data_IF_621195052398
#
_entry.id   IF_621195052398
#
_cell.length_a   1.000
_cell.length_b   1.000
_cell.length_c   1.000
_cell.angle_alpha   90.00
_cell.angle_beta   90.00
_cell.angle_gamma   90.00
#
_symmetry.space_group_name_H-M   'P 1'
#
loop_
_entity.id
_entity.type
_entity.pdbx_description
1 polymer ?
#
# COMPACT_ATOMS: atom_id res chain seq x y z
N UNK A 1 -57.09 -7.78 -0.47
CA UNK A 1 -56.97 -8.61 -1.35
C UNK A 1 -56.12 -9.16 -2.44
N UNK A 2 -54.86 -9.51 -2.22
CA UNK A 2 -53.82 -10.26 -2.77
C UNK A 2 -52.63 -10.35 -1.77
N UNK A 3 -52.07 -11.19 -1.20
CA UNK A 3 -50.84 -11.62 -0.69
C UNK A 3 -49.71 -12.53 -2.05
N UNK A 4 -48.90 -11.96 -2.47
CA UNK A 4 -47.86 -12.72 -3.29
C UNK A 4 -46.44 -13.10 -2.33
N UNK A 5 -46.37 -14.01 -2.14
CA UNK A 5 -45.16 -14.36 -1.29
C UNK A 5 -44.07 -14.69 -1.78
N UNK A 6 -43.01 -14.49 -1.99
CA UNK A 6 -41.99 -14.69 -2.66
C UNK A 6 -40.63 -15.35 -1.78
N UNK A 7 -40.61 -16.35 -2.52
CA UNK A 7 -40.00 -17.12 -1.70
C UNK A 7 -38.02 -17.03 -1.75
N UNK A 8 -37.44 -16.95 -0.67
CA UNK A 8 -35.94 -16.70 -0.55
C UNK A 8 -35.48 -18.50 -0.57
N UNK A 9 -35.07 -18.50 -2.20
CA UNK A 9 -34.26 -19.83 -2.20
C UNK A 9 -32.76 -19.38 -1.57
N UNK A 10 -31.92 -19.99 -0.45
CA UNK A 10 -30.84 -20.53 0.08
C UNK A 10 -29.90 -21.06 -0.38
N UNK A 11 -29.15 -20.75 -1.56
CA UNK A 11 -28.36 -21.57 -2.36
C UNK A 11 -27.01 -22.24 -1.75
N UNK A 12 -27.03 -23.33 -0.41
CA UNK A 12 -25.71 -24.06 0.30
C UNK A 12 -24.88 -24.48 -0.69
N UNK A 13 -23.82 -23.54 -0.91
CA UNK A 13 -22.25 -24.50 -1.51
C UNK A 13 -21.66 -25.39 -0.73
N UNK A 14 -21.95 -26.35 -0.68
CA UNK A 14 -21.56 -27.57 0.12
C UNK A 14 -19.55 -27.65 -0.86
N UNK A 15 -18.54 -27.01 -0.17
CA UNK A 15 -17.32 -27.27 0.22
C UNK A 15 -16.54 -28.64 0.04
N UNK A 16 -16.90 -29.64 -0.78
CA UNK A 16 -15.56 -30.79 -0.61
C UNK A 16 -14.30 -30.66 -0.05
N UNK A 17 -13.85 -30.76 0.92
CA UNK A 17 -12.37 -31.08 1.25
C UNK A 17 -12.11 -32.49 1.12
N UNK A 18 -10.84 -32.53 0.27
CA UNK A 18 -10.46 -33.70 -0.24
C UNK A 18 -9.20 -34.18 0.46
N UNK A 19 -9.31 -34.89 1.39
CA UNK A 19 -8.09 -35.42 2.26
C UNK A 19 -7.21 -36.46 1.19
N UNK A 20 -6.20 -36.48 0.72
CA UNK A 20 -5.23 -37.35 0.50
C UNK A 20 -4.34 -37.88 1.47
N UNK A 21 -4.40 -38.67 1.95
CA UNK A 21 -4.02 -39.48 2.58
C UNK A 21 -2.69 -40.52 1.96
N UNK A 22 -1.66 -39.93 2.21
CA UNK A 22 -0.48 -40.85 1.99
C UNK A 22 0.34 -41.85 2.87
N UNK A 23 -0.04 -42.71 2.84
CA UNK A 23 1.10 -43.59 3.70
C UNK A 23 2.07 -44.12 3.14
N UNK A 24 3.50 -43.77 3.35
CA UNK A 24 4.33 -45.26 3.56
C UNK A 24 5.89 -44.85 4.25
N UNK A 25 6.23 -44.94 5.53
CA UNK A 25 7.28 -45.11 5.93
C UNK A 25 8.63 -45.98 5.38
N UNK A 26 9.73 -45.12 5.23
CA UNK A 26 10.60 -46.08 5.21
C UNK A 26 11.70 -44.90 5.53
N UNK A 27 12.85 -45.00 6.55
CA UNK A 27 14.05 -44.67 7.34
C UNK A 27 15.26 -45.22 6.46
N UNK A 28 16.08 -44.93 5.96
CA UNK A 28 17.25 -45.37 6.02
C UNK A 28 18.14 -43.86 5.76
N UNK A 29 18.94 -43.17 6.31
CA UNK A 29 20.23 -43.06 6.10
C UNK A 29 21.74 -44.24 6.18
N UNK A 30 22.63 -44.04 5.86
CA UNK A 30 23.95 -43.02 5.54
C UNK A 30 24.64 -43.40 4.09
N UNK A 31 25.38 -42.64 3.49
CA UNK A 31 26.80 -42.67 2.78
C UNK A 31 26.97 -41.52 2.32
N UNK A 32 28.14 -41.33 2.91
CA UNK A 32 28.85 -40.30 2.85
C UNK A 32 29.78 -40.49 1.25
N UNK A 33 29.76 -39.58 0.45
CA UNK A 33 30.65 -39.92 -1.21
C UNK A 33 30.89 -38.34 -1.13
N UNK A 34 32.33 -38.44 -0.93
CA UNK A 34 33.06 -37.10 -1.42
C UNK A 34 32.80 -36.70 -3.05
N UNK A 35 32.74 -35.17 -3.07
CA UNK A 35 32.20 -34.85 -4.63
C UNK A 35 33.71 -34.98 -5.42
N UNK A 36 33.63 -34.95 -6.87
CA UNK A 36 34.93 -35.29 -7.71
C UNK A 36 35.29 -34.08 -7.85
N UNK A 37 37.04 -33.46 -7.78
CA UNK A 37 37.47 -32.43 -8.46
C UNK A 37 37.01 -32.37 -9.86
N UNK A 38 36.26 -31.15 -10.19
CA UNK A 38 36.91 -30.38 -11.64
C UNK A 38 35.46 -30.25 -12.05
N UNK A 39 34.62 -29.17 -11.79
CA UNK A 39 33.74 -28.72 -13.31
C UNK A 39 33.61 -27.08 -13.16
N UNK A 40 35.01 -25.93 -13.53
CA UNK A 40 34.77 -24.83 -14.19
C UNK A 40 33.77 -24.91 -14.89
N UNK A 41 32.83 -24.58 -14.22
CA UNK A 41 31.36 -24.02 -14.99
C UNK A 41 30.85 -22.77 -14.38
N UNK A 42 31.03 -22.02 -15.74
CA UNK A 42 31.01 -20.45 -15.45
C UNK A 42 29.70 -19.92 -15.30
N UNK A 43 29.74 -19.66 -13.64
CA UNK A 43 28.11 -19.23 -13.52
C UNK A 43 28.02 -17.71 -14.21
N UNK A 44 27.40 -17.73 -15.02
CA UNK A 44 26.76 -16.92 -15.35
C UNK A 44 25.21 -16.77 -14.32
N UNK A 45 25.55 -16.80 -13.09
CA UNK A 45 24.12 -16.34 -12.60
C UNK A 45 23.79 -14.39 -12.71
N UNK A 46 22.73 -14.33 -13.41
CA UNK A 46 22.06 -13.40 -13.34
C UNK A 46 21.60 -13.41 -11.75
N UNK A 47 22.27 -12.93 -10.74
CA UNK A 47 22.27 -12.86 -9.54
C UNK A 47 21.02 -11.55 -9.16
N UNK A 48 19.87 -11.81 -9.51
CA UNK A 48 18.94 -10.91 -9.52
C UNK A 48 18.55 -10.77 -7.52
N UNK A 49 19.63 -9.79 -7.24
CA UNK A 49 19.56 -9.92 -6.03
C UNK A 49 18.34 -8.95 -5.35
N UNK A 50 17.17 -10.01 -4.26
CA UNK A 50 16.35 -9.37 -4.08
C UNK A 50 16.59 -7.86 -3.21
N UNK A 51 16.47 -6.66 -3.46
CA UNK A 51 16.25 -5.58 -3.19
C UNK A 51 15.00 -5.36 -2.21
N UNK A 52 15.95 -4.89 -1.10
CA UNK A 52 14.71 -4.52 -0.02
C UNK A 52 15.57 -3.90 1.28
N UNK A 53 15.07 -3.08 2.14
CA UNK A 53 15.43 -2.45 3.47
C UNK A 53 14.94 -3.03 4.77
N UNK A 54 15.37 -3.42 5.18
CA UNK A 54 14.97 -3.69 6.89
C UNK A 54 15.28 -2.50 7.75
N UNK A 55 15.09 -1.15 7.55
CA UNK A 55 15.41 0.30 8.00
C UNK A 55 14.80 0.92 7.24
N UNK A 56 13.98 1.39 7.51
CA UNK A 56 12.97 3.10 7.72
C UNK A 56 13.30 4.01 7.73
N UNK A 57 14.17 4.60 7.13
CA UNK A 57 15.18 6.10 7.54
C UNK A 57 13.75 7.10 6.99
N UNK A 58 13.62 8.04 8.43
CA UNK A 58 12.21 8.77 8.58
C UNK A 58 12.94 9.86 8.51
N UNK A 59 12.22 10.94 8.15
CA UNK A 59 12.91 12.33 7.54
C UNK A 59 11.28 13.21 8.17
N UNK A 60 11.40 14.50 7.79
CA UNK A 60 10.42 15.21 7.34
C UNK A 60 10.13 15.70 5.85
N UNK A 61 8.88 15.77 5.59
CA UNK A 61 7.72 15.03 4.78
C UNK A 61 8.47 16.41 3.70
N UNK A 62 8.62 16.25 2.45
CA UNK A 62 8.44 17.51 1.28
C UNK A 62 7.33 18.65 1.52
N UNK A 63 8.59 19.73 1.52
CA UNK A 63 7.72 21.34 1.58
C UNK A 63 6.27 21.38 1.06
N UNK A 64 5.84 20.75 -0.05
CA UNK A 64 4.40 20.73 -0.42
C UNK A 64 3.68 20.05 0.41
N UNK A 65 4.16 19.08 1.10
CA UNK A 65 2.90 18.35 2.76
C UNK A 65 3.00 19.91 3.90
N UNK A 66 1.66 19.89 4.13
CA UNK A 66 1.51 20.96 5.69
C UNK A 66 2.67 20.05 6.93
N UNK A 67 3.16 21.24 7.35
CA UNK A 67 4.17 20.83 8.42
C UNK A 67 3.22 19.57 9.56
N UNK A 68 4.54 19.13 9.89
CA UNK A 68 4.00 18.02 11.13
C UNK A 68 4.20 16.34 10.15
N UNK A 69 4.06 15.88 9.01
CA UNK A 69 3.88 14.78 8.25
C UNK A 69 5.80 14.49 8.44
N UNK A 70 5.56 13.02 8.57
CA UNK A 70 7.13 12.27 8.56
C UNK A 70 7.04 11.45 7.19
N UNK A 71 8.06 11.88 6.20
CA UNK A 71 7.97 10.66 5.49
C UNK A 71 9.28 9.96 5.04
N UNK A 72 9.03 8.80 4.39
CA UNK A 72 10.19 7.76 3.80
C UNK A 72 9.96 7.23 2.36
N UNK A 73 10.84 7.38 1.83
CA UNK A 73 11.26 6.05 0.87
C UNK A 73 11.44 4.80 1.36
N UNK A 74 10.81 4.18 0.81
CA UNK A 74 10.88 2.39 1.00
C UNK A 74 11.77 1.92 -0.28
N UNK A 75 11.16 2.07 -1.56
CA UNK A 75 11.75 1.93 -2.41
C UNK A 75 11.26 2.84 -4.03
N UNK A 76 12.48 2.70 -5.12
CA UNK A 76 12.00 3.35 -6.18
C UNK A 76 12.24 5.12 -5.76
N UNK A 77 12.50 5.94 -6.80
CA UNK A 77 12.62 7.08 -6.97
C UNK A 77 11.02 8.18 -6.94
N UNK A 78 10.37 8.24 -6.10
CA UNK A 78 9.36 9.08 -5.95
C UNK A 78 9.32 10.31 -6.82
N UNK A 79 10.19 11.32 -7.24
CA UNK A 79 10.60 12.39 -8.03
C UNK A 79 10.48 11.78 -9.57
N UNK A 80 10.81 10.44 -9.65
CA UNK A 80 11.04 10.13 -11.46
C UNK A 80 9.98 9.77 -12.00
N UNK A 81 10.18 10.33 -13.07
CA UNK A 81 8.43 10.02 -14.49
C UNK A 81 9.00 8.27 -14.64
N UNK A 82 7.90 7.65 -14.32
CA UNK A 82 7.87 6.17 -14.56
C UNK A 82 8.33 5.00 -13.85
N UNK A 83 9.02 5.28 -13.04
CA UNK A 83 9.18 4.66 -11.80
C UNK A 83 8.21 4.47 -11.07
N UNK A 84 8.56 2.87 -10.29
CA UNK A 84 7.55 2.37 -9.82
C UNK A 84 8.00 2.22 -8.20
N UNK A 85 7.13 3.38 -6.93
CA UNK A 85 7.87 3.89 -6.03
C UNK A 85 6.68 3.58 -4.78
N UNK A 86 7.48 3.07 -3.72
CA UNK A 86 6.84 3.07 -2.11
C UNK A 86 7.53 4.05 -1.54
N UNK A 87 6.30 4.86 -0.70
CA UNK A 87 6.56 5.44 0.60
C UNK A 87 6.14 5.39 1.63
N UNK A 88 6.43 6.06 2.75
CA UNK A 88 5.44 5.81 3.36
C UNK A 88 5.63 7.50 4.46
N UNK A 89 4.32 7.33 4.76
CA UNK A 89 3.49 8.71 5.62
C UNK A 89 3.33 8.75 7.02
N UNK A 90 4.00 9.23 7.83
CA UNK A 90 3.61 9.22 9.86
C UNK A 90 2.65 10.63 9.82
N UNK A 91 1.48 10.63 9.99
CA UNK A 91 0.77 12.02 10.34
C UNK A 91 0.44 12.08 11.73
N UNK A 92 0.44 13.24 12.03
CA UNK A 92 -0.17 13.50 13.63
C UNK A 92 -1.49 13.20 13.54
N UNK A 93 -1.94 13.00 14.92
CA UNK A 93 -3.51 13.48 14.80
C UNK A 93 -4.01 14.80 14.70
N UNK A 94 -5.03 14.96 13.97
CA UNK A 94 -5.62 15.85 13.25
C UNK A 94 -5.28 16.71 12.37
N UNK A 95 -4.04 15.61 11.60
CA UNK A 95 -3.42 16.42 10.32
C UNK A 95 -4.48 16.13 9.40
N UNK A 96 -4.27 17.38 8.66
CA UNK A 96 -5.12 17.77 7.49
C UNK A 96 -4.48 18.02 6.38
N UNK A 97 -5.03 16.98 5.25
CA UNK A 97 -4.00 17.33 3.66
C UNK A 97 -5.21 17.92 2.82
N UNK A 98 -4.99 19.20 2.80
CA UNK A 98 -6.03 20.07 1.74
C UNK A 98 -6.43 19.52 0.36
N UNK A 99 -7.31 19.73 -0.25
CA UNK A 99 -7.94 19.09 -1.35
C UNK A 99 -7.04 19.24 -2.57
N UNK A 100 -6.11 18.27 -2.67
CA UNK A 100 -5.56 18.60 -4.29
C UNK A 100 -5.39 17.04 -5.44
N UNK A 101 -4.92 17.08 -5.98
CA UNK A 101 -4.41 15.79 -7.27
C UNK A 101 -2.74 15.59 -7.14
N UNK A 102 -2.87 14.31 -7.89
CA UNK A 102 -2.10 13.77 -8.32
C UNK A 102 -1.45 13.33 -9.97
N UNK A 103 -0.74 13.48 -10.50
CA UNK A 103 -0.99 13.38 -12.13
C UNK A 103 -0.90 11.59 -12.19
N UNK A 104 -0.78 10.43 -11.15
CA UNK A 104 -1.08 9.22 -11.30
C UNK A 104 -1.80 8.68 -10.22
N UNK A 105 -2.74 8.13 -10.86
CA UNK A 105 -3.24 7.02 -9.25
C UNK A 105 -1.90 6.82 -8.23
N UNK A 106 -2.67 7.22 -6.80
CA UNK A 106 -2.83 6.73 -5.59
C UNK A 106 -3.09 5.97 -4.93
N UNK A 107 -2.05 4.58 -4.40
CA UNK A 107 -2.59 3.12 -3.59
C UNK A 107 -1.92 3.73 -2.41
N UNK A 108 -3.04 3.60 -1.57
CA UNK A 108 -2.76 3.86 -0.08
C UNK A 108 -3.03 2.24 0.61
N UNK A 109 -2.54 1.95 1.44
CA UNK A 109 -2.46 1.11 2.61
C UNK A 109 -2.36 1.58 4.14
N UNK A 110 -3.47 1.97 5.11
CA UNK A 110 -3.02 1.63 6.15
C UNK A 110 -2.15 0.50 7.35
N UNK A 111 -1.09 1.39 7.72
CA UNK A 111 -0.13 0.51 8.57
C UNK A 111 -0.58 1.12 10.22
N UNK A 112 -1.18 1.88 10.20
CA UNK A 112 -1.40 2.06 11.99
C UNK A 112 -2.46 3.30 12.22
N UNK A 113 -3.28 3.16 12.73
CA UNK A 113 -4.00 4.66 13.00
C UNK A 113 -5.40 4.55 12.33
N UNK A 114 -5.67 5.58 12.10
CA UNK A 114 -6.71 5.96 11.37
C UNK A 114 -6.63 6.83 10.06
N UNK A 115 -6.78 6.30 8.61
CA UNK A 115 -6.65 7.44 7.78
C UNK A 115 -8.05 7.34 7.38
N UNK A 116 -8.01 8.53 7.21
CA UNK A 116 -9.23 9.55 6.83
C UNK A 116 -9.17 10.26 5.50
N UNK A 117 -10.13 9.54 4.53
CA UNK A 117 -10.07 10.62 2.95
C UNK A 117 -11.64 10.68 2.40
N UNK A 118 -11.43 11.73 1.79
CA UNK A 118 -12.80 12.19 1.00
C UNK A 118 -12.51 12.77 -0.56
N UNK A 119 -13.55 13.10 -1.33
CA UNK A 119 -13.45 13.09 -2.79
C UNK A 119 -14.11 14.76 -3.03
N UNK A 120 -13.70 15.33 -3.27
CA UNK A 120 -13.88 17.02 -3.86
C UNK A 120 -13.12 18.02 -3.92
N UNK A 121 -13.46 19.06 -4.36
CA UNK A 121 -12.49 20.32 -4.46
C UNK A 121 -12.67 21.11 -2.85
N UNK A 122 -13.33 20.82 -2.27
CA UNK A 122 -13.75 21.82 -0.89
C UNK A 122 -13.38 20.10 -0.05
N UNK A 123 -12.72 21.09 1.36
CA UNK A 123 -12.68 20.20 2.33
C UNK A 123 -13.94 19.60 3.15
N UNK A 124 -14.26 18.78 3.28
CA UNK A 124 -15.55 19.06 4.21
C UNK A 124 -14.96 17.48 5.27
N UNK A 125 -15.27 17.65 6.51
CA UNK A 125 -15.08 16.54 7.46
C UNK A 125 -16.29 15.53 7.57
N UNK A 126 -17.75 16.06 7.12
CA UNK A 126 -18.51 14.69 6.88
C UNK A 126 -18.37 14.35 5.83
N UNK A 127 -17.37 14.28 4.63
CA UNK A 127 -17.01 13.63 3.84
C UNK A 127 -16.45 12.65 3.71
N UNK A 128 -15.38 13.05 4.63
CA UNK A 128 -14.46 12.06 5.40
C UNK A 128 -15.10 10.19 5.60
N UNK A 129 -14.08 9.45 4.53
CA UNK A 129 -14.76 7.98 5.22
C UNK A 129 -13.23 7.55 5.48
N UNK A 130 -13.23 6.91 7.07
CA UNK A 130 -12.28 6.41 7.63
C UNK A 130 -11.92 4.92 7.35
N UNK A 131 -10.63 4.85 7.24
CA UNK A 131 -9.51 3.81 7.01
C UNK A 131 -8.99 3.28 8.07
N UNK A 132 -8.79 2.14 8.31
CA UNK A 132 -8.51 1.01 9.09
C UNK A 132 -7.33 0.40 8.92
N UNK A 133 -6.30 0.01 10.16
CA UNK A 133 -5.18 -0.78 9.45
C UNK A 133 -5.52 -2.05 8.86
N UNK A 134 -4.94 -2.24 7.87
CA UNK A 134 -5.30 -2.80 6.69
C UNK A 134 -6.31 -2.98 5.57
N UNK A 135 -6.80 -1.72 5.82
CA UNK A 135 -7.62 -1.16 4.47
C UNK A 135 -6.38 -0.60 3.60
N UNK A 136 -7.28 -0.79 2.48
CA UNK A 136 -6.66 -0.12 1.08
C UNK A 136 -7.70 0.86 0.15
N UNK A 137 -7.04 1.82 -0.27
CA UNK A 137 -8.09 2.96 -0.83
C UNK A 137 -6.92 2.78 -2.30
N UNK A 138 -7.42 3.59 -3.21
CA UNK A 138 -6.78 4.04 -4.72
C UNK A 138 -7.78 5.25 -4.48
N UNK A 139 -7.00 6.69 -4.46
CA UNK A 139 -7.26 7.80 -5.37
C UNK A 139 -7.07 7.92 -6.80
N UNK A 140 -7.92 8.07 -7.56
CA UNK A 140 -7.31 8.19 -9.26
C UNK A 140 -7.02 8.72 -9.07
N UNK A 141 -6.23 9.01 -10.50
CA UNK A 141 -5.60 10.31 -11.18
C UNK A 141 -5.96 11.99 -11.68
N UNK A 142 -5.39 12.91 -10.92
CA UNK A 142 -6.82 14.19 -11.47
C UNK A 142 -7.88 14.10 -10.69
N UNK A 143 -8.21 13.30 -10.30
CA UNK A 143 -8.93 13.70 -9.34
C UNK A 143 -9.00 14.40 -7.89
N UNK A 144 -9.75 15.06 -7.54
CA UNK A 144 -9.46 16.12 -6.58
C UNK A 144 -9.96 15.53 -5.05
N UNK A 145 -9.40 15.41 -4.26
CA UNK A 145 -9.19 14.54 -3.25
C UNK A 145 -8.43 15.23 -1.65
N UNK A 146 -9.32 14.25 -0.68
CA UNK A 146 -8.52 15.35 0.55
C UNK A 146 -8.00 14.24 1.63
N UNK A 147 -7.33 14.23 2.64
CA UNK A 147 -7.33 13.55 3.83
C UNK A 147 -6.92 13.83 5.23
N UNK A 148 -6.91 13.22 6.11
CA UNK A 148 -6.92 13.81 7.56
C UNK A 148 -6.26 12.33 8.25
N UNK A 149 -5.94 12.41 9.92
CA UNK A 149 -5.83 11.74 10.19
C UNK A 149 -6.41 11.55 11.72
N UNK A 150 -6.84 10.73 12.01
CA UNK A 150 -7.16 10.17 13.25
C UNK A 150 -6.17 9.60 14.53
N UNK A 151 -6.08 9.99 15.05
CA UNK A 151 -4.81 9.15 16.11
C UNK A 151 -3.25 9.61 15.38
N UNK A 152 -2.16 8.88 15.72
CA UNK A 152 -1.01 9.02 15.21
C UNK A 152 -1.39 7.91 13.88
N UNK A 153 -1.44 8.37 12.78
CA UNK A 153 -1.78 7.46 11.38
C UNK A 153 -0.41 7.35 10.92
N UNK A 154 0.04 6.05 10.21
CA UNK A 154 0.88 5.24 9.71
C UNK A 154 0.04 5.00 8.30
N UNK A 155 0.56 5.03 6.89
CA UNK A 155 0.27 4.77 5.40
C UNK A 155 1.51 4.51 5.29
N UNK A 156 1.22 3.63 3.77
CA UNK A 156 2.03 2.93 2.76
C UNK A 156 1.55 3.74 1.67
N UNK A 157 2.59 4.14 0.92
CA UNK A 157 1.88 4.51 -0.48
C UNK A 157 2.76 4.25 -1.75
N UNK A 158 2.10 3.48 -2.83
CA UNK A 158 3.08 3.24 -4.01
C UNK A 158 2.07 3.59 -5.41
N UNK A 159 3.00 3.95 -6.06
CA UNK A 159 2.34 4.57 -7.50
C UNK A 159 3.59 4.83 -8.86
N UNK A 160 3.03 5.43 -9.62
CA UNK A 160 4.21 5.30 -10.37
C UNK A 160 4.45 7.10 -10.47
N UNK A 161 5.77 7.40 -10.18
CA UNK A 161 5.98 8.53 -9.86
C UNK A 161 5.96 9.48 -11.58
N UNK A 162 5.88 10.86 -11.45
CA UNK A 162 6.33 11.78 -10.30
C UNK A 162 4.96 11.95 -9.00
N UNK A 163 5.91 11.39 -7.79
CA UNK A 163 4.51 11.94 -6.64
C UNK A 163 4.96 13.25 -6.20
N UNK A 164 3.82 13.73 -7.37
CA UNK A 164 3.51 15.24 -6.90
C UNK A 164 2.04 15.69 -6.78
N UNK A 165 2.01 16.71 -5.79
CA UNK A 165 0.73 16.96 -5.44
C UNK A 165 0.23 18.86 -5.85
N UNK A 166 -0.72 18.64 -6.33
CA UNK A 166 -1.27 20.10 -6.83
C UNK A 166 -2.53 20.43 -6.04
N UNK A 167 -2.32 21.34 -5.23
CA UNK A 167 -3.53 21.63 -4.52
C UNK A 167 -4.24 22.80 -5.47
N UNK A 168 -6.00 22.20 -5.24
CA UNK A 168 -6.79 22.62 -5.56
C UNK A 168 -7.10 24.42 -5.56
N UNK A 169 -6.80 24.58 -4.43
CA UNK A 169 -6.51 26.11 -3.79
C UNK A 169 -5.15 26.97 -3.79
N UNK A 170 -5.11 27.59 -4.58
CA UNK A 170 -3.52 28.07 -4.25
C UNK A 170 -3.31 28.25 -2.95
N UNK A 171 -3.90 28.76 -1.78
CA UNK A 171 -3.83 29.20 -0.45
C UNK A 171 -3.36 28.33 -0.03
N UNK A 172 -3.83 26.78 -0.13
CA UNK A 172 -3.27 25.89 0.48
C UNK A 172 -1.72 25.55 0.59
N UNK A 173 -1.20 25.55 -0.68
CA UNK A 173 -0.13 25.40 -0.88
C UNK A 173 1.20 26.02 0.24
N UNK A 174 1.67 24.98 1.04
CA UNK A 174 2.47 25.73 2.03
C UNK A 174 3.91 26.43 1.67
N UNK A 175 4.14 26.20 0.12
CA UNK A 175 5.79 26.69 -0.15
C UNK A 175 5.04 27.56 -1.00
N UNK A 176 4.19 28.72 -0.78
CA UNK A 176 3.55 29.99 -1.34
C UNK A 176 3.71 30.91 -0.43
#
# INVERSE_FOLDING_TARGET
MLLRHLALGTMIVALTLAACSDKDGRTTAPNGGSPPPGATGGANGDDTEMSGSNQIVWGPAPPIFPAGAQFAVVEGDPSKAGDVFTVRLRLPNGYILPPHTHPADEYVTVLKGTFLAGMGEDFSAAALVGYKVDDFVTMPATMAHFASARGSTEVQVHGIGPFALTYVHPQDDPTK
#
